data_IF_822259228547
#
_entry.id   IF_822259228547
#
_cell.length_a   1.000
_cell.length_b   1.000
_cell.length_c   1.000
_cell.angle_alpha   90.00
_cell.angle_beta   90.00
_cell.angle_gamma   90.00
#
_symmetry.space_group_name_H-M   'P 1'
#
loop_
_entity.id
_entity.type
_entity.pdbx_description
1 polymer ?
#
# COMPACT_ATOMS: atom_id res chain seq x y z
N UNK A 1 -4.80 2.77 20.60
CA UNK A 1 -6.06 4.00 20.85
C UNK A 1 -6.30 4.14 22.05
N UNK A 2 -6.22 2.95 23.12
CA UNK A 2 -6.44 2.92 24.59
C UNK A 2 -5.66 4.04 25.01
N UNK A 3 -4.18 4.00 24.49
CA UNK A 3 -3.35 5.03 24.75
C UNK A 3 -3.27 6.89 25.10
N UNK A 4 -3.82 6.75 23.63
CA UNK A 4 -4.56 8.12 23.14
C UNK A 4 -5.38 8.44 23.92
N UNK A 5 -6.18 7.63 24.36
CA UNK A 5 -7.72 8.05 25.00
C UNK A 5 -7.59 8.15 26.71
N UNK A 6 -6.61 7.53 27.34
CA UNK A 6 -6.14 7.68 28.79
C UNK A 6 -5.37 9.18 28.68
N UNK A 7 -4.39 9.43 27.89
CA UNK A 7 -3.66 10.63 28.14
C UNK A 7 -4.17 11.96 27.53
N UNK A 8 -5.20 11.69 26.62
CA UNK A 8 -5.43 13.23 26.04
C UNK A 8 -6.97 13.04 25.51
N UNK A 9 -7.98 11.80 26.16
CA UNK A 9 -9.37 11.61 26.04
C UNK A 9 -9.81 11.51 25.13
N UNK A 10 -11.37 11.61 24.82
CA UNK A 10 -11.92 10.86 23.57
C UNK A 10 -11.83 11.71 22.86
N UNK A 11 -11.08 12.45 22.28
CA UNK A 11 -11.15 12.98 21.03
C UNK A 11 -9.96 13.25 20.64
N UNK A 12 -8.76 12.43 20.93
CA UNK A 12 -7.42 12.32 20.31
C UNK A 12 -8.06 10.74 19.49
N UNK A 13 -8.81 9.17 19.79
CA UNK A 13 -8.77 8.58 19.05
C UNK A 13 -9.88 8.84 18.31
N UNK A 14 -10.97 9.79 18.47
CA UNK A 14 -12.13 10.16 16.80
C UNK A 14 -10.94 11.05 16.28
N UNK A 15 -10.37 11.58 16.45
CA UNK A 15 -9.38 12.64 15.22
C UNK A 15 -8.43 11.58 14.65
N UNK A 16 -7.90 10.24 15.14
CA UNK A 16 -6.82 9.44 14.74
C UNK A 16 -7.17 8.61 14.10
N UNK A 17 -8.94 8.21 14.32
CA UNK A 17 -9.85 7.36 13.02
C UNK A 17 -10.25 8.16 12.04
N UNK A 18 -9.91 9.47 12.34
CA UNK A 18 -10.75 10.53 11.09
C UNK A 18 -9.39 10.23 10.05
N UNK A 19 -8.13 10.88 10.47
CA UNK A 19 -7.00 11.06 9.91
C UNK A 19 -6.80 9.25 8.82
N UNK A 20 -6.94 8.33 10.00
CA UNK A 20 -6.48 6.97 9.43
C UNK A 20 -7.65 6.65 8.09
N UNK A 21 -8.72 6.90 8.33
CA UNK A 21 -10.24 6.97 7.21
C UNK A 21 -9.35 7.92 6.23
N UNK A 22 -9.25 9.31 6.15
CA UNK A 22 -9.02 9.80 4.94
C UNK A 22 -7.76 9.17 4.59
N UNK A 23 -6.24 9.12 5.09
CA UNK A 23 -5.22 8.24 4.13
C UNK A 23 -5.69 7.35 3.56
N UNK A 24 -6.68 6.05 4.05
CA UNK A 24 -7.41 5.13 3.40
C UNK A 24 -7.88 5.38 2.10
N UNK A 25 -8.75 6.72 2.14
CA UNK A 25 -9.36 6.85 1.43
C UNK A 25 -8.97 7.71 0.42
N UNK A 26 -8.14 8.75 0.08
CA UNK A 26 -7.05 9.42 -0.06
C UNK A 26 -5.62 9.37 -0.81
N UNK A 27 -5.54 7.82 -0.33
CA UNK A 27 -4.17 7.36 -1.12
C UNK A 27 -4.02 7.25 -2.89
N UNK A 28 -3.54 7.71 -3.57
CA UNK A 28 -3.52 7.35 -4.78
C UNK A 28 -2.15 6.03 -4.71
N UNK A 29 -2.54 5.55 -5.38
CA UNK A 29 -0.72 4.14 -5.56
C UNK A 29 -0.78 3.89 -7.24
N UNK A 30 0.12 4.30 -7.78
CA UNK A 30 0.18 3.49 -8.85
C UNK A 30 0.32 2.33 -9.36
N UNK A 31 -1.09 1.41 -10.63
CA UNK A 31 -0.75 0.05 -10.41
C UNK A 31 0.28 -0.86 -10.52
N UNK A 32 1.60 -0.10 -11.26
CA UNK A 32 2.98 -0.63 -11.26
C UNK A 32 3.30 -0.72 -9.69
N UNK A 33 3.04 -0.78 -8.77
CA UNK A 33 3.19 -0.97 -7.55
C UNK A 33 2.53 -1.73 -6.94
N UNK A 34 2.00 -2.13 -7.30
CA UNK A 34 0.63 -3.35 -7.09
C UNK A 34 -0.61 -2.61 -6.60
N UNK A 35 -0.90 -1.85 -7.27
CA UNK A 35 -2.40 -0.57 -6.47
C UNK A 35 -2.54 -0.56 -5.58
N UNK A 36 -4.12 -0.27 -5.18
CA UNK A 36 -5.10 -0.28 -3.81
C UNK A 36 -4.70 -1.87 -3.06
N UNK A 37 -4.47 -2.84 -4.16
CA UNK A 37 -5.17 -4.00 -3.77
C UNK A 37 -3.83 -5.02 -3.26
N UNK A 38 -2.61 -4.43 -3.43
CA UNK A 38 -2.09 -5.75 -3.30
C UNK A 38 -0.63 -4.80 -2.80
N UNK A 39 -0.26 -3.61 -2.31
CA UNK A 39 0.97 -2.79 -1.84
C UNK A 39 0.50 -3.10 -0.08
N UNK A 40 1.86 -3.17 0.16
CA UNK A 40 2.45 -2.20 1.40
C UNK A 40 1.88 -1.30 2.12
N UNK A 41 1.99 -1.66 3.85
CA UNK A 41 0.78 0.17 3.86
C UNK A 41 1.38 1.04 3.85
N UNK A 42 0.76 2.32 3.97
CA UNK A 42 0.90 3.42 3.56
C UNK A 42 1.83 4.16 4.72
N UNK A 43 3.14 4.74 3.68
CA UNK A 43 4.25 6.03 5.19
C UNK A 43 3.04 6.61 6.04
N UNK A 44 2.03 7.26 5.40
CA UNK A 44 1.32 8.18 6.10
C UNK A 44 0.51 7.08 6.90
N UNK A 45 -0.20 6.24 6.85
CA UNK A 45 -0.74 5.24 7.57
C UNK A 45 0.42 4.76 8.88
N UNK A 46 1.61 4.37 8.58
CA UNK A 46 2.57 3.83 9.49
C UNK A 46 2.98 4.66 10.15
N UNK A 47 3.02 6.08 9.86
CA UNK A 47 3.17 7.57 10.47
C UNK A 47 1.82 7.62 11.54
N UNK A 48 0.96 7.11 11.41
CA UNK A 48 -0.04 7.79 11.91
C UNK A 48 -0.65 6.36 13.02
N UNK A 49 0.01 5.08 12.90
CA UNK A 49 -0.16 4.36 13.66
C UNK A 49 1.30 4.31 14.85
N UNK A 50 1.97 5.07 14.78
CA UNK A 50 3.71 4.95 15.31
C UNK A 50 4.55 4.14 15.15
N UNK A 51 4.64 3.63 13.78
CA UNK A 51 5.37 2.45 13.39
C UNK A 51 6.69 2.77 12.16
N UNK A 52 6.67 3.14 11.59
CA UNK A 52 7.71 3.94 10.41
C UNK A 52 7.11 5.47 10.08
N UNK A 53 8.15 6.29 10.19
CA UNK A 53 8.14 7.32 8.99
C UNK A 53 9.41 7.85 7.68
N UNK A 54 9.83 6.69 8.12
CA UNK A 54 10.61 6.63 6.37
C UNK A 54 10.16 5.52 5.35
N UNK A 55 10.35 6.00 4.26
CA UNK A 55 10.32 4.99 2.78
C UNK A 55 11.33 4.76 2.44
N UNK A 56 12.28 3.34 2.05
CA UNK A 56 13.21 3.14 1.48
C UNK A 56 12.66 2.54 0.03
N UNK A 57 13.92 2.48 -0.53
CA UNK A 57 13.86 2.09 -2.35
C UNK A 57 13.02 0.41 -2.42
N UNK A 58 13.11 -0.10 -1.02
CA UNK A 58 12.90 -1.36 -0.82
C UNK A 58 11.15 -1.68 -1.27
N UNK A 59 10.75 -0.46 -0.16
CA UNK A 59 9.32 -0.41 -0.11
C UNK A 59 8.43 -0.36 -1.32
N UNK A 60 9.35 0.56 -2.55
CA UNK A 60 8.64 1.13 -3.83
C UNK A 60 9.47 -0.36 -4.68
N UNK A 61 10.13 -0.89 -4.59
CA UNK A 61 10.97 -2.09 -5.13
C UNK A 61 10.63 -3.09 -4.78
N UNK A 62 9.47 -3.88 -4.52
CA UNK A 62 9.07 -5.14 -3.57
C UNK A 62 9.87 -6.61 -4.63
N UNK A 63 9.98 -6.13 -5.82
CA UNK A 63 10.95 -7.56 -6.76
C UNK A 63 10.17 -8.10 -7.80
N UNK A 64 9.42 -7.50 -8.43
CA UNK A 64 8.18 -7.81 -9.16
C UNK A 64 8.68 -7.50 -10.31
N UNK A 65 9.60 -6.29 -10.20
CA UNK A 65 9.97 -5.18 -11.08
C UNK A 65 10.53 -5.87 -12.54
N UNK A 66 11.42 -6.64 -12.01
CA UNK A 66 12.25 -7.27 -13.18
C UNK A 66 11.83 -8.90 -13.75
N UNK A 67 10.32 -8.97 -13.48
CA UNK A 67 9.38 -9.96 -13.69
C UNK A 67 9.17 -10.29 -15.09
N UNK A 68 9.61 -11.18 -15.74
CA UNK A 68 9.33 -10.81 -17.39
C UNK A 68 7.62 -10.73 -17.33
N UNK A 69 7.41 -9.77 -17.53
CA UNK A 69 6.14 -9.19 -18.59
C UNK A 69 5.49 -10.38 -19.80
N UNK A 70 5.11 -11.06 -19.06
CA UNK A 70 4.30 -11.80 -20.58
C UNK A 70 4.62 -11.20 -22.14
N UNK A 71 5.38 -11.36 -23.16
CA UNK A 71 5.42 -10.81 -24.35
C UNK A 71 4.13 -11.48 -24.96
N UNK A 72 3.97 -10.59 -25.77
CA UNK A 72 2.37 -11.03 -27.04
C UNK A 72 2.16 -12.54 -27.52
N UNK A 73 3.98 -12.57 -28.04
CA UNK A 73 4.35 -14.20 -28.42
C UNK A 73 3.56 -14.77 -27.45
N UNK A 74 4.23 -15.56 -26.20
CA UNK A 74 3.62 -16.31 -24.86
C UNK A 74 2.40 -16.30 -24.68
N UNK A 75 1.94 -14.74 -24.60
CA UNK A 75 0.25 -15.07 -24.57
C UNK A 75 -0.75 -15.54 -25.71
N UNK A 76 -0.02 -15.42 -27.06
CA UNK A 76 -0.41 -15.83 -28.75
C UNK A 76 -0.71 -17.45 -28.22
N UNK A 77 0.57 -18.18 -27.75
CA UNK A 77 1.31 -19.07 -27.88
C UNK A 77 0.12 -19.89 -27.04
N UNK A 78 0.02 -19.79 -25.77
CA UNK A 78 -0.90 -19.71 -24.70
C UNK A 78 -2.63 -20.07 -25.11
N UNK A 79 -2.93 -18.79 -25.58
CA UNK A 79 -4.31 -18.43 -26.56
C UNK A 79 -4.74 -19.56 -27.81
N UNK A 80 -3.36 -20.02 -28.55
CA UNK A 80 -3.72 -20.39 -29.86
C UNK A 80 -3.08 -21.96 -29.23
N UNK A 81 -2.54 -22.51 -28.55
CA UNK A 81 -1.90 -23.62 -28.30
C UNK A 81 -1.00 -24.06 -29.25
N UNK A 82 0.06 -23.74 -29.28
CA UNK A 82 0.87 -24.12 -30.04
C UNK A 82 2.35 -24.31 -29.46
N UNK A 83 1.80 -24.70 -28.52
CA UNK A 83 2.70 -26.41 -27.98
C UNK A 83 1.90 -27.40 -27.33
#
# INVERSE_FOLDING_TARGET
MESLRRTFGIAEPVRRGMELKIVRDGEWRPMALGGAAGGLPSVHEDILRGREDTITWEDVFAGDETRPVAGFHDEMEKKLKIQ
#
